data_IF_216144608440
#
_entry.id   IF_216144608440
#
_cell.length_a   1.000
_cell.length_b   1.000
_cell.length_c   1.000
_cell.angle_alpha   90.00
_cell.angle_beta   90.00
_cell.angle_gamma   90.00
#
_symmetry.space_group_name_H-M   'P 1'
#
loop_
_entity.id
_entity.type
_entity.pdbx_description
1 polymer ?
#
# COMPACT_ATOMS: atom_id res chain seq x y z
N UNK A 1 -6.14 -14.19 7.57
CA UNK A 1 -5.52 -14.39 9.35
C UNK A 1 -5.89 -16.45 8.89
N UNK A 2 -7.12 -16.98 8.27
CA UNK A 2 -6.87 -18.36 8.37
C UNK A 2 -5.69 -19.13 8.15
N UNK A 3 -4.93 -19.13 7.17
CA UNK A 3 -3.72 -19.71 7.03
C UNK A 3 -2.72 -19.94 7.53
N UNK A 4 -2.19 -18.77 8.51
CA UNK A 4 -1.26 -18.29 9.84
C UNK A 4 -1.74 -19.16 11.14
N UNK A 5 -3.42 -18.83 11.22
CA UNK A 5 -3.95 -19.64 12.33
C UNK A 5 -3.71 -21.56 11.90
N UNK A 6 -4.06 -21.68 10.49
CA UNK A 6 -3.72 -23.24 10.24
C UNK A 6 -2.10 -23.50 10.37
N UNK A 7 -0.94 -22.95 10.16
CA UNK A 7 -0.13 -23.35 10.54
C UNK A 7 -0.04 -23.62 11.61
N UNK A 8 0.06 -22.46 12.65
CA UNK A 8 -0.06 -22.27 14.16
C UNK A 8 -0.73 -23.44 14.78
N UNK A 9 -1.83 -23.71 14.11
CA UNK A 9 -2.41 -24.78 15.20
C UNK A 9 -1.94 -26.32 14.75
N UNK A 10 -1.31 -26.82 13.52
CA UNK A 10 -0.27 -27.57 13.05
C UNK A 10 1.16 -27.91 13.79
N UNK A 11 1.49 -26.38 13.81
CA UNK A 11 3.52 -26.58 13.81
C UNK A 11 3.40 -26.10 15.75
N UNK A 12 2.62 -25.21 15.93
CA UNK A 12 2.80 -24.72 17.43
C UNK A 12 2.74 -23.64 17.29
N UNK A 13 2.33 -22.49 18.25
CA UNK A 13 2.83 -21.76 18.78
C UNK A 13 4.24 -21.24 19.47
N UNK A 14 5.15 -20.75 18.62
CA UNK A 14 6.35 -20.41 19.42
C UNK A 14 6.51 -20.07 20.41
N UNK A 15 7.39 -20.20 21.22
CA UNK A 15 8.09 -20.00 22.64
C UNK A 15 8.27 -18.60 22.66
N UNK A 16 8.70 -17.54 23.25
CA UNK A 16 8.83 -16.62 23.67
C UNK A 16 10.28 -15.98 22.85
N UNK A 17 10.14 -15.19 22.07
CA UNK A 17 11.42 -14.81 21.11
C UNK A 17 12.02 -15.90 20.32
N UNK A 18 11.48 -16.53 19.77
CA UNK A 18 11.41 -18.05 18.23
C UNK A 18 10.63 -17.21 17.85
N UNK A 19 11.10 -17.92 16.10
CA UNK A 19 10.99 -17.37 14.97
C UNK A 19 9.80 -17.90 14.66
N UNK A 20 8.58 -17.56 14.10
CA UNK A 20 6.81 -18.09 13.72
C UNK A 20 7.41 -19.17 12.52
N UNK A 21 8.67 -18.81 11.60
CA UNK A 21 8.49 -19.51 10.62
C UNK A 21 9.36 -20.95 10.98
N UNK A 22 9.18 -22.14 10.83
CA UNK A 22 10.11 -23.25 10.62
C UNK A 22 10.19 -24.38 9.57
N UNK A 23 11.24 -24.88 9.34
CA UNK A 23 11.15 -26.24 8.56
C UNK A 23 10.50 -27.63 9.08
N UNK A 24 9.43 -27.55 8.20
CA UNK A 24 8.59 -29.18 8.85
C UNK A 24 9.27 -30.34 8.61
N UNK A 25 10.09 -30.24 7.92
CA UNK A 25 11.18 -31.86 7.40
C UNK A 25 12.09 -31.68 8.88
N UNK A 26 12.14 -32.97 9.41
CA UNK A 26 13.40 -33.39 10.48
C UNK A 26 12.95 -32.55 11.66
N UNK A 27 14.12 -32.36 12.27
CA UNK A 27 14.28 -30.93 13.57
C UNK A 27 13.11 -29.57 13.13
N UNK A 28 12.53 -29.36 14.05
CA UNK A 28 12.13 -28.44 13.68
C UNK A 28 13.18 -27.07 13.63
N UNK A 29 13.49 -26.16 12.89
CA UNK A 29 14.75 -25.32 12.50
C UNK A 29 14.46 -23.98 12.12
N UNK A 30 14.84 -22.60 12.57
CA UNK A 30 14.17 -21.48 11.81
C UNK A 30 13.86 -21.07 10.88
N UNK A 31 13.36 -20.61 9.59
CA UNK A 31 13.10 -20.96 8.32
C UNK A 31 13.87 -19.81 7.78
N UNK A 32 15.02 -20.21 6.78
CA UNK A 32 16.37 -19.42 6.30
C UNK A 32 15.30 -18.66 5.39
N UNK A 33 16.46 -17.64 4.52
CA UNK A 33 15.89 -16.70 3.15
C UNK A 33 15.87 -17.94 2.40
N UNK A 34 16.74 -18.86 2.47
CA UNK A 34 17.39 -19.43 1.21
C UNK A 34 15.94 -20.75 0.87
N UNK A 35 15.93 -21.22 2.47
CA UNK A 35 14.65 -22.13 2.39
C UNK A 35 13.27 -21.84 1.96
N UNK A 36 13.15 -20.30 2.86
CA UNK A 36 12.43 -19.70 1.68
C UNK A 36 11.91 -19.60 0.36
N UNK A 37 13.17 -19.02 -0.16
CA UNK A 37 13.20 -18.75 -1.75
C UNK A 37 12.84 -20.22 -2.61
N UNK A 38 13.34 -21.37 -1.59
CA UNK A 38 13.47 -22.66 -2.46
C UNK A 38 11.49 -23.52 -2.29
N UNK A 39 11.26 -23.49 -1.53
CA UNK A 39 10.03 -23.40 -1.21
C UNK A 39 9.16 -22.64 -2.36
N UNK A 40 8.84 -21.18 -2.60
CA UNK A 40 8.62 -20.57 -3.16
C UNK A 40 8.76 -20.64 -4.98
N UNK A 41 10.12 -20.97 -5.05
CA UNK A 41 10.54 -21.46 -6.31
C UNK A 41 9.72 -22.65 -6.94
N UNK A 42 9.64 -23.46 -5.57
CA UNK A 42 9.20 -24.55 -6.03
C UNK A 42 7.43 -24.61 -6.39
N UNK A 43 6.63 -24.02 -5.38
CA UNK A 43 5.65 -23.53 -6.04
C UNK A 43 5.41 -22.90 -7.28
N UNK A 44 6.64 -22.15 -7.87
CA UNK A 44 6.14 -21.69 -8.93
C UNK A 44 6.68 -22.48 -10.26
N UNK A 45 7.37 -23.38 -10.07
CA UNK A 45 7.30 -24.51 -10.85
C UNK A 45 6.21 -25.50 -11.15
N UNK A 46 5.62 -25.69 -9.98
CA UNK A 46 4.18 -26.30 -10.00
C UNK A 46 3.19 -25.24 -10.76
N UNK A 47 3.60 -24.19 -10.84
CA UNK A 47 2.33 -23.33 -11.40
C UNK A 47 2.71 -22.50 -12.92
N UNK A 48 3.75 -23.27 -13.64
CA UNK A 48 4.20 -22.96 -14.33
C UNK A 48 4.72 -21.23 -14.60
N UNK A 49 5.50 -21.14 -13.55
CA UNK A 49 4.95 -19.46 -12.98
C UNK A 49 6.74 -19.07 -12.94
N UNK A 50 7.09 -17.42 -13.10
CA UNK A 50 8.84 -17.31 -13.07
C UNK A 50 8.78 -16.06 -11.64
N UNK A 51 8.15 -16.53 -10.68
CA UNK A 51 7.71 -15.09 -9.76
C UNK A 51 8.91 -15.46 -8.82
N UNK A 52 9.13 -14.11 -8.48
CA UNK A 52 10.49 -14.32 -7.27
C UNK A 52 9.42 -13.22 -5.72
N UNK A 53 10.24 -13.81 -4.76
CA UNK A 53 9.49 -13.12 -3.49
C UNK A 53 9.57 -11.72 -3.56
N UNK A 54 10.24 -10.93 -4.26
CA UNK A 54 10.14 -9.81 -4.67
C UNK A 54 8.90 -9.18 -5.51
N UNK A 55 8.68 -10.06 -6.35
CA UNK A 55 7.73 -9.60 -7.15
C UNK A 55 6.41 -9.69 -6.21
N UNK A 56 5.84 -10.21 -5.18
CA UNK A 56 5.16 -10.52 -4.41
C UNK A 56 4.92 -9.26 -3.45
N UNK A 57 6.25 -8.63 -3.13
CA UNK A 57 6.28 -7.22 -2.56
C UNK A 57 5.49 -6.18 -3.28
N UNK A 58 6.46 -5.99 -4.81
CA UNK A 58 6.35 -4.85 -5.43
C UNK A 58 4.66 -5.15 -5.94
N UNK A 59 3.75 -6.37 -6.51
CA UNK A 59 2.74 -6.02 -6.45
C UNK A 59 1.65 -5.91 -4.71
N UNK A 60 2.03 -5.89 -3.94
CA UNK A 60 1.63 -5.77 -2.76
C UNK A 60 1.65 -3.93 -2.59
N UNK A 61 2.49 -3.91 -3.03
CA UNK A 61 3.33 -2.31 -2.63
C UNK A 61 2.53 -1.76 -4.12
N UNK A 62 1.99 -1.87 -5.21
CA UNK A 62 1.24 -1.40 -6.02
C UNK A 62 -0.14 -1.21 -5.72
N UNK A 63 -0.98 -2.47 -5.00
CA UNK A 63 -2.04 -2.56 -4.92
C UNK A 63 -2.50 -1.96 -3.57
N UNK A 64 -1.61 -1.51 -2.95
CA UNK A 64 -1.93 -0.60 -1.36
C UNK A 64 -1.61 1.03 -2.02
N UNK A 65 -0.48 1.37 -2.89
CA UNK A 65 -0.95 2.39 -3.83
C UNK A 65 -1.88 3.04 -4.38
N UNK A 66 -2.53 2.03 -4.88
CA UNK A 66 -3.66 2.25 -5.72
C UNK A 66 -5.22 2.10 -4.61
N UNK A 67 -4.76 2.25 -3.50
CA UNK A 67 -6.06 1.96 -2.76
C UNK A 67 -6.27 3.29 -2.33
N UNK A 68 -7.36 3.63 -2.44
CA UNK A 68 -7.85 5.09 -2.24
C UNK A 68 -8.01 5.98 -0.71
N UNK A 69 -7.92 4.74 -0.15
CA UNK A 69 -8.09 4.93 1.38
C UNK A 69 -6.64 4.85 2.17
N UNK A 70 -5.67 4.57 1.17
CA UNK A 70 -4.23 4.55 1.82
C UNK A 70 -3.27 5.81 1.06
N UNK A 71 -2.90 6.62 2.27
CA UNK A 71 -1.98 7.53 1.62
C UNK A 71 -0.55 7.06 1.08
N UNK A 72 -0.09 7.43 0.86
CA UNK A 72 1.40 7.22 0.12
C UNK A 72 2.65 7.13 1.01
N UNK A 73 2.59 7.99 2.47
CA UNK A 73 3.30 8.39 3.29
C UNK A 73 3.17 6.48 4.32
N UNK A 74 1.90 6.33 4.50
CA UNK A 74 1.21 4.67 5.12
C UNK A 74 2.09 4.00 4.33
N UNK A 75 1.61 3.68 2.91
CA UNK A 75 2.57 2.54 1.89
C UNK A 75 4.37 2.50 2.66
N UNK A 76 4.55 3.28 2.62
CA UNK A 76 6.14 3.56 2.88
C UNK A 76 6.48 3.65 4.19
N UNK A 77 5.46 3.25 4.97
CA UNK A 77 5.77 3.20 6.49
C UNK A 77 5.58 1.62 6.45
N UNK A 78 4.45 1.13 6.23
CA UNK A 78 4.38 -0.19 6.01
C UNK A 78 5.57 -1.02 5.52
N UNK A 79 5.83 -0.69 4.17
CA UNK A 79 7.27 -1.38 3.82
C UNK A 79 8.45 -1.37 3.91
N UNK A 80 8.82 0.06 5.01
CA UNK A 80 9.79 0.43 5.92
C UNK A 80 10.55 0.87 4.63
N UNK A 81 10.60 1.43 3.59
CA UNK A 81 11.34 2.47 2.82
C UNK A 81 11.71 3.46 3.61
N UNK A 82 13.18 3.75 3.60
CA UNK A 82 13.86 5.41 4.17
C UNK A 82 13.76 6.40 3.16
N UNK A 83 13.17 6.09 1.79
CA UNK A 83 13.54 7.19 0.92
C UNK A 83 11.52 7.30 0.18
N UNK A 84 10.58 8.27 0.56
CA UNK A 84 9.52 8.32 -0.33
C UNK A 84 9.77 7.92 -2.00
N UNK A 85 10.64 8.69 -2.40
CA UNK A 85 11.06 8.25 -3.98
C UNK A 85 10.74 6.62 -4.16
N UNK A 86 11.44 5.89 -3.26
CA UNK A 86 11.54 4.61 -3.65
C UNK A 86 9.90 3.64 -3.63
N UNK A 87 8.96 4.46 -3.07
CA UNK A 87 7.36 3.83 -2.43
C UNK A 87 7.07 4.73 -4.06
N UNK A 88 7.37 5.74 -4.42
CA UNK A 88 6.96 6.68 -5.47
C UNK A 88 6.67 5.38 -7.07
N UNK A 89 7.47 4.87 -7.08
CA UNK A 89 7.42 3.67 -8.00
C UNK A 89 6.27 2.91 -8.34
N UNK A 90 5.34 2.86 -7.26
CA UNK A 90 4.35 2.78 -7.11
C UNK A 90 3.21 2.85 -7.71
N UNK A 91 3.11 3.90 -7.82
CA UNK A 91 1.90 5.53 -8.11
C UNK A 91 1.91 5.44 -9.22
N UNK A 92 2.56 4.78 -10.41
CA UNK A 92 2.46 4.68 -11.48
C UNK A 92 1.10 4.08 -11.67
N UNK A 93 0.23 5.25 -12.17
CA UNK A 93 -1.44 4.92 -12.51
C UNK A 93 -1.52 4.25 -14.09
N UNK A 94 -2.40 3.52 -14.26
CA UNK A 94 -2.27 2.47 -15.12
C UNK A 94 -3.13 3.49 -16.16
N UNK A 95 -2.91 3.06 -17.47
CA UNK A 95 -3.68 4.07 -18.53
C UNK A 95 -5.20 3.86 -18.68
N UNK A 96 -5.79 2.73 -18.32
CA UNK A 96 -7.33 2.66 -17.55
C UNK A 96 -7.63 3.84 -16.55
N UNK A 97 -7.02 3.54 -15.08
CA UNK A 97 -7.19 4.48 -14.26
C UNK A 97 -6.76 6.03 -14.64
N UNK A 98 -6.08 6.17 -15.80
CA UNK A 98 -5.76 7.51 -16.25
C UNK A 98 -6.79 7.97 -16.99
N UNK A 99 -7.56 7.19 -17.94
CA UNK A 99 -8.53 7.59 -18.93
C UNK A 99 -9.87 8.10 -17.68
N UNK A 100 -10.16 7.22 -16.94
CA UNK A 100 -10.84 7.29 -16.12
C UNK A 100 -11.15 8.18 -15.05
N UNK A 101 -10.01 8.95 -14.84
CA UNK A 101 -9.51 10.07 -13.52
C UNK A 101 -10.29 10.95 -14.97
N UNK A 102 -9.29 10.93 -16.13
CA UNK A 102 -9.25 12.35 -17.19
C UNK A 102 -10.59 12.33 -17.70
N UNK A 103 -11.67 11.40 -17.87
CA UNK A 103 -13.16 11.64 -18.02
C UNK A 103 -13.73 12.02 -17.28
N UNK A 104 -13.88 11.51 -15.81
CA UNK A 104 -14.58 11.76 -14.67
C UNK A 104 -13.99 13.63 -13.90
N UNK A 105 -12.64 14.14 -14.64
CA UNK A 105 -12.26 15.34 -14.49
C UNK A 105 -12.75 16.61 -15.39
N UNK A 106 -13.02 16.05 -16.90
CA UNK A 106 -13.36 16.41 -17.47
C UNK A 106 -15.19 16.44 -18.00
N UNK A 107 -15.63 15.61 -17.46
CA UNK A 107 -17.16 15.29 -16.83
C UNK A 107 -17.86 16.59 -15.67
N UNK A 108 -16.78 17.17 -14.90
CA UNK A 108 -17.37 17.62 -14.05
C UNK A 108 -17.97 18.66 -13.99
N UNK A 109 -19.04 19.77 -14.10
CA UNK A 109 -19.73 20.78 -14.56
C UNK A 109 -18.56 22.17 -13.84
N UNK A 110 -18.61 22.71 -14.77
CA UNK A 110 -17.83 24.28 -14.63
C UNK A 110 -18.45 24.75 -12.95
N UNK A 111 -17.88 24.63 -12.53
CA UNK A 111 -18.53 25.98 -11.19
C UNK A 111 -18.16 27.04 -11.43
N UNK A 112 -19.09 27.84 -11.91
CA UNK A 112 -19.41 29.15 -12.11
C UNK A 112 -18.87 30.05 -11.09
N UNK A 113 -17.80 30.36 -11.76
CA UNK A 113 -16.90 31.31 -10.81
C UNK A 113 -17.82 32.73 -10.45
N UNK A 114 -17.90 32.55 -9.21
CA UNK A 114 -18.93 33.95 -8.85
C UNK A 114 -17.87 34.78 -7.88
N UNK A 115 -17.04 35.91 -8.33
CA UNK A 115 -16.64 36.48 -7.79
C UNK A 115 -17.67 37.40 -7.06
N UNK A 116 -17.83 37.55 -5.37
CA UNK A 116 -18.69 38.33 -5.17
C UNK A 116 -18.62 39.86 -5.54
N UNK A 117 -19.44 40.65 -5.47
CA UNK A 117 -19.15 41.79 -6.38
C UNK A 117 -19.06 42.88 -4.60
N UNK A 118 -19.05 42.53 -3.88
CA UNK A 118 -19.32 43.38 -2.81
C UNK A 118 -18.71 42.33 -1.67
N UNK A 119 -17.72 42.77 -0.95
CA UNK A 119 -16.59 42.17 0.17
C UNK A 119 -17.75 41.83 1.30
N UNK A 120 -18.09 40.42 1.90
CA UNK A 120 -18.44 40.17 2.85
C UNK A 120 -18.58 40.62 4.04
N UNK A 121 -18.98 41.48 5.02
CA UNK A 121 -19.06 42.49 6.34
C UNK A 121 -18.13 41.89 6.83
N UNK A 122 -18.16 40.30 7.52
CA UNK A 122 -17.23 39.69 8.49
C UNK A 122 -15.52 39.57 7.94
N UNK A 123 -15.91 39.69 6.81
CA UNK A 123 -14.34 39.50 5.75
C UNK A 123 -13.63 41.33 6.09
N UNK A 124 -14.59 42.17 5.71
CA UNK A 124 -14.09 43.43 5.99
C UNK A 124 -13.68 43.62 7.56
N UNK A 125 -14.44 43.16 8.56
CA UNK A 125 -14.37 43.32 9.74
C UNK A 125 -13.19 42.45 10.31
N UNK A 126 -12.64 40.85 9.56
CA UNK A 126 -11.74 40.25 10.08
C UNK A 126 -10.48 40.99 9.45
N UNK A 127 -10.35 41.80 8.10
CA UNK A 127 -9.20 42.35 8.04
C UNK A 127 -8.97 44.01 8.28
N UNK A 128 -9.72 44.49 8.10
CA UNK A 128 -9.45 45.83 8.69
C UNK A 128 -9.95 46.51 10.14
N UNK A 129 -10.57 45.31 10.81
CA UNK A 129 -11.51 45.22 12.27
C UNK A 129 -12.69 45.86 12.44
N UNK A 130 -13.45 45.95 12.89
CA UNK A 130 -14.78 46.47 13.59
C UNK A 130 -14.17 48.21 13.73
N UNK A 131 -14.57 48.70 12.73
CA UNK A 131 -14.44 50.27 12.75
C UNK A 131 -15.12 50.99 13.54
N UNK A 132 -13.83 51.59 14.42
CA UNK A 132 -13.98 53.65 15.32
C UNK A 132 -14.23 54.11 14.51
#
# INVERSE_FOLDING_TARGET
>A
MAYLAAYLEEDGLPLEGMPVWRTRRGEPRPLTYWAARRIFQRACEALGSNWTLHDLRHTAAKRMARDPELKLREVQTILRHTHISTTELYTAVGLDDLLDKLGAHYARPVQPVSWPTQYAADDIEAVFGAGQ
#
